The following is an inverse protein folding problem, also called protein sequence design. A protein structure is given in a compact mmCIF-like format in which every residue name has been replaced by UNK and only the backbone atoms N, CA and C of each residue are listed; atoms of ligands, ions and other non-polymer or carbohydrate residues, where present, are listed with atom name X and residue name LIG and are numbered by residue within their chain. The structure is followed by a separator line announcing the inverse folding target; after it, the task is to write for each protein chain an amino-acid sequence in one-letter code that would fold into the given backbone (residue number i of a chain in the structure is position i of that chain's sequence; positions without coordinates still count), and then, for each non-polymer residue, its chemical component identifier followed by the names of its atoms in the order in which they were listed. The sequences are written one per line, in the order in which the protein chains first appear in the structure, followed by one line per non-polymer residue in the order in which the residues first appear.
data_IF_295823946562
#
_entry.id   IF_295823946562
#
_cell.length_a   1.000
_cell.length_b   1.000
_cell.length_c   1.000
_cell.angle_alpha   90.00
_cell.angle_beta   90.00
_cell.angle_gamma   90.00
#
_symmetry.space_group_name_H-M   'P 1'
#
loop_
_entity.id
_entity.type
_entity.pdbx_description
1 polymer ?
#
# COMPACT_ATOMS: atom_id res chain seq x y z
N UNK A 1 19.83 2.94 16.73
CA UNK A 1 18.80 4.24 16.33
C UNK A 1 17.94 3.23 15.59
N UNK A 2 17.02 2.51 16.25
CA UNK A 2 16.18 1.83 16.27
C UNK A 2 14.39 2.26 16.48
N UNK A 3 14.37 2.95 16.87
CA UNK A 3 12.77 3.77 16.88
C UNK A 3 12.35 4.65 16.43
N UNK A 4 13.33 4.96 15.25
CA UNK A 4 12.64 5.40 13.85
C UNK A 4 12.07 4.52 12.63
N UNK A 5 11.38 3.43 12.99
CA UNK A 5 11.69 2.76 11.65
C UNK A 5 9.96 2.86 11.66
N UNK A 6 8.94 3.54 12.84
CA UNK A 6 7.16 3.62 12.68
C UNK A 6 7.20 5.12 12.28
N UNK A 7 6.78 5.27 10.73
CA UNK A 7 6.12 6.58 10.77
C UNK A 7 5.65 7.46 11.79
N UNK A 8 4.66 7.26 12.15
CA UNK A 8 3.98 7.87 13.89
C UNK A 8 5.36 8.48 15.03
N UNK A 9 5.73 7.25 15.08
CA UNK A 9 7.20 7.50 16.00
C UNK A 9 7.62 8.29 15.14
N UNK A 10 8.36 8.22 14.49
CA UNK A 10 9.36 9.63 13.71
C UNK A 10 8.90 11.12 13.38
N UNK A 11 7.56 11.03 13.28
CA UNK A 11 6.43 12.11 13.30
C UNK A 11 6.83 12.68 14.39
N UNK A 12 6.44 12.39 16.07
CA UNK A 12 5.98 12.59 16.89
C UNK A 12 7.40 13.20 17.44
N UNK A 13 8.77 12.32 16.82
CA UNK A 13 9.78 13.31 17.09
C UNK A 13 10.18 13.97 16.64
N UNK A 14 9.91 14.15 15.14
CA UNK A 14 10.13 15.87 14.76
C UNK A 14 9.70 16.65 15.03
N UNK A 15 8.17 16.90 15.23
CA UNK A 15 7.40 17.97 15.75
C UNK A 15 7.88 18.06 17.22
N UNK A 16 7.91 17.25 18.17
CA UNK A 16 8.89 17.55 19.56
C UNK A 16 9.90 18.64 18.85
N UNK A 17 10.89 17.99 18.19
CA UNK A 17 12.36 18.51 18.33
C UNK A 17 11.83 20.13 17.84
N UNK A 18 10.75 20.17 16.81
CA UNK A 18 10.86 21.39 16.17
C UNK A 18 9.87 22.36 16.96
N UNK A 19 9.43 22.16 17.24
CA UNK A 19 8.81 22.51 18.91
C UNK A 19 9.92 23.04 20.29
N UNK A 20 10.47 22.31 20.53
CA UNK A 20 11.44 22.40 21.52
C UNK A 20 12.40 22.88 20.78
N UNK A 21 13.26 23.27 19.80
CA UNK A 21 13.75 24.50 19.01
C UNK A 21 13.46 25.75 18.93
N UNK A 22 11.90 25.43 18.70
CA UNK A 22 10.81 26.88 18.42
C UNK A 22 11.01 27.82 19.64
N UNK A 23 10.61 26.53 20.97
CA UNK A 23 10.92 27.27 22.39
C UNK A 23 12.27 27.84 22.65
N UNK A 24 13.16 27.34 22.68
CA UNK A 24 14.69 27.79 22.49
C UNK A 24 14.70 29.44 21.86
N UNK A 25 14.60 29.27 20.48
CA UNK A 25 14.50 30.11 19.81
C UNK A 25 14.02 31.53 20.36
N UNK A 26 12.29 30.74 20.73
CA UNK A 26 11.33 31.95 20.76
C UNK A 26 12.27 32.97 22.53
N UNK A 27 12.83 32.14 22.92
CA UNK A 27 13.12 32.82 24.66
C UNK A 27 14.74 33.83 24.41
N UNK A 28 15.51 33.29 23.27
CA UNK A 28 16.47 34.46 22.87
C UNK A 28 16.17 34.97 21.65
N UNK A 29 15.13 35.05 20.94
CA UNK A 29 14.84 35.53 19.71
C UNK A 29 13.32 36.04 19.12
N UNK A 30 12.83 36.02 19.94
CA UNK A 30 11.16 36.36 19.74
C UNK A 30 10.95 37.82 20.09
N UNK A 31 10.20 38.43 18.91
CA UNK A 31 10.11 40.17 19.01
C UNK A 31 8.88 40.14 19.65
N UNK A 32 7.93 39.58 20.03
CA UNK A 32 6.85 39.91 20.90
C UNK A 32 6.84 38.82 22.23
N UNK A 33 8.01 37.97 22.18
CA UNK A 33 8.60 37.33 24.08
C UNK A 33 6.99 36.33 24.54
N UNK A 34 6.04 36.33 23.45
CA UNK A 34 5.01 35.07 23.38
C UNK A 34 4.95 34.36 22.67
N UNK A 35 4.28 32.49 22.85
CA UNK A 35 4.61 31.20 22.07
C UNK A 35 4.26 31.47 20.87
N UNK A 36 3.78 32.90 19.99
CA UNK A 36 3.71 32.63 18.72
C UNK A 36 5.05 31.73 17.94
N UNK A 37 6.15 31.71 17.86
CA UNK A 37 6.97 31.25 17.23
C UNK A 37 6.83 29.68 17.46
N UNK A 38 6.43 29.07 18.84
CA UNK A 38 5.99 27.61 18.65
C UNK A 38 4.72 27.21 18.23
N UNK A 39 3.86 27.99 18.21
CA UNK A 39 2.49 27.97 17.37
C UNK A 39 2.68 27.88 15.57
N UNK A 40 3.77 28.74 15.36
CA UNK A 40 4.18 28.98 13.76
C UNK A 40 4.73 27.15 13.54
N UNK A 41 5.69 27.01 14.32
CA UNK A 41 6.50 25.85 14.25
C UNK A 41 5.23 24.33 14.43
N UNK A 42 4.48 24.41 15.48
CA UNK A 42 3.73 22.99 15.29
C UNK A 42 2.94 23.38 14.49
N UNK A 43 2.25 24.27 13.81
CA UNK A 43 1.15 24.06 12.87
C UNK A 43 1.74 23.78 11.49
N UNK A 44 3.12 24.17 11.09
CA UNK A 44 3.67 23.71 9.82
C UNK A 44 4.16 22.58 10.00
N UNK A 45 4.76 21.80 11.18
CA UNK A 45 5.45 20.92 11.20
C UNK A 45 4.17 19.80 10.85
N UNK A 46 3.07 19.87 11.69
CA UNK A 46 1.80 19.11 11.42
C UNK A 46 1.46 19.36 9.91
N UNK A 47 1.19 20.19 9.49
CA UNK A 47 0.74 20.32 7.92
C UNK A 47 1.37 19.38 7.08
N UNK A 48 3.07 19.08 7.34
CA UNK A 48 3.83 18.63 5.87
C UNK A 48 3.87 17.50 5.91
N UNK A 49 2.75 16.76 5.86
CA UNK A 49 2.53 15.07 5.69
C UNK A 49 2.74 14.87 4.66
N UNK A 50 4.04 14.91 3.61
CA UNK A 50 4.22 14.80 2.35
C UNK A 50 3.93 15.81 1.57
N UNK A 51 3.25 16.75 2.13
CA UNK A 51 2.57 17.71 1.23
C UNK A 51 4.05 18.38 0.39
N UNK A 52 3.63 19.15 -0.65
CA UNK A 52 5.05 19.50 -1.83
C UNK A 52 5.55 21.00 -1.48
N UNK A 53 6.86 21.03 -0.95
CA UNK A 53 7.62 21.82 -0.43
C UNK A 53 6.74 23.72 -1.08
N UNK A 54 6.26 23.63 -1.78
CA UNK A 54 5.62 24.36 -2.74
C UNK A 54 4.05 25.23 -1.41
N UNK A 55 3.17 23.98 -1.04
CA UNK A 55 2.51 24.60 0.05
C UNK A 55 3.21 25.33 1.42
N UNK A 56 3.93 24.60 1.95
CA UNK A 56 4.31 25.34 3.09
C UNK A 56 4.88 26.26 2.80
N UNK A 57 5.82 26.38 1.99
CA UNK A 57 6.58 27.80 1.12
C UNK A 57 5.69 29.17 0.81
N UNK A 58 4.39 28.42 0.32
CA UNK A 58 3.49 29.67 -0.30
C UNK A 58 2.39 30.14 1.16
N UNK A 59 2.40 29.00 2.49
CA UNK A 59 1.88 29.49 3.61
C UNK A 59 2.92 30.29 4.28
N UNK A 60 4.31 30.24 4.08
CA UNK A 60 5.36 30.92 5.16
C UNK A 60 5.10 32.24 4.06
N UNK A 61 5.38 32.77 2.69
CA UNK A 61 5.46 33.42 1.63
C UNK A 61 4.17 34.23 2.01
N UNK A 62 3.33 33.71 2.02
CA UNK A 62 1.80 34.81 2.34
C UNK A 62 1.87 35.46 3.77
N UNK A 63 1.93 34.30 4.81
CA UNK A 63 2.18 35.42 6.03
C UNK A 63 3.60 36.09 6.21
N UNK A 64 4.71 36.10 5.43
CA UNK A 64 5.37 37.20 5.25
C UNK A 64 5.27 38.31 4.62
N UNK A 65 4.65 38.16 3.48
CA UNK A 65 4.17 39.43 2.42
C UNK A 65 2.82 40.14 3.28
N UNK A 66 2.06 39.64 4.08
CA UNK A 66 1.32 40.04 4.65
C UNK A 66 1.42 41.05 6.12
N UNK A 67 2.79 40.42 6.94
CA UNK A 67 3.18 41.47 7.64
C UNK A 67 4.04 42.11 7.19
N UNK A 68 4.78 42.46 6.19
CA UNK A 68 5.01 43.82 5.58
C UNK A 68 4.14 44.86 4.92
N UNK A 69 2.82 44.18 4.41
CA UNK A 69 1.87 45.13 3.83
C UNK A 69 1.19 45.39 4.91
N UNK A 70 1.07 44.96 5.92
CA UNK A 70 0.69 45.88 7.11
C UNK A 70 1.18 47.33 7.46
N UNK A 71 0.09 47.96 7.64
CA UNK A 71 0.15 49.65 7.77
C UNK A 71 1.50 49.77 9.07
N UNK A 72 2.05 50.70 8.97
CA UNK A 72 3.14 50.74 10.15
C UNK A 72 2.29 51.74 11.19
N UNK A 73 1.55 52.07 11.00
CA UNK A 73 0.85 51.98 12.30
C UNK A 73 -0.43 51.40 13.09
N UNK A 74 -0.51 49.84 12.49
CA UNK A 74 -0.99 48.67 13.33
C UNK A 74 0.29 48.62 14.04
N UNK A 75 -0.21 48.86 15.67
CA UNK A 75 0.40 48.24 16.94
C UNK A 75 2.01 47.37 16.47
N UNK A 76 3.12 47.88 16.95
CA UNK A 76 3.54 47.14 16.80
C UNK A 76 3.81 46.05 17.13
N UNK A 77 3.08 44.92 18.14
CA UNK A 77 2.37 43.75 18.38
C UNK A 77 2.22 43.34 17.94
N UNK A 78 1.15 43.13 16.50
CA UNK A 78 0.58 42.82 15.94
C UNK A 78 1.64 42.22 14.80
N UNK A 79 2.22 43.32 14.50
CA UNK A 79 3.51 42.59 13.32
C UNK A 79 4.82 41.83 13.80
N UNK A 80 5.25 42.04 14.79
CA UNK A 80 6.01 41.17 15.77
C UNK A 80 5.29 39.84 15.98
N UNK A 81 4.08 40.21 16.41
CA UNK A 81 3.59 38.68 16.52
C UNK A 81 3.69 37.91 14.99
N UNK A 82 3.08 38.40 13.45
CA UNK A 82 3.55 37.77 12.50
C UNK A 82 4.42 37.43 12.00
N UNK A 83 5.67 38.36 12.85
CA UNK A 83 7.03 37.72 12.41
C UNK A 83 7.81 36.26 13.28
N UNK A 84 7.36 36.28 14.18
CA UNK A 84 7.52 35.52 15.34
C UNK A 84 6.46 34.00 14.75
N UNK A 85 5.17 34.09 14.03
CA UNK A 85 5.00 32.98 13.84
C UNK A 85 5.48 32.43 12.39
N UNK A 86 6.17 33.70 11.32
CA UNK A 86 6.92 33.66 10.02
C UNK A 86 8.04 32.57 10.68
N UNK A 87 8.94 32.86 11.81
CA UNK A 87 10.42 32.37 11.75
C UNK A 87 9.70 30.92 12.65
N UNK A 88 8.78 30.96 12.96
CA UNK A 88 8.44 29.16 13.95
C UNK A 88 7.66 28.55 12.39
N UNK A 89 7.26 29.13 11.85
CA UNK A 89 6.68 28.02 10.63
C UNK A 89 7.72 27.36 9.48
N UNK A 90 9.39 28.96 9.56
CA UNK A 90 10.23 28.68 9.11
C UNK A 90 10.99 26.78 9.43
N UNK A 91 10.76 27.27 11.16
CA UNK A 91 11.79 26.64 12.08
C UNK A 91 11.09 24.91 11.62
N UNK A 92 9.89 24.44 11.48
CA UNK A 92 9.18 24.06 11.17
C UNK A 92 9.48 23.03 9.75
N UNK A 93 9.75 23.98 8.89
CA UNK A 93 9.92 23.77 7.34
C UNK A 93 11.37 22.88 7.08
N UNK A 94 12.38 23.48 7.85
CA UNK A 94 13.53 23.07 8.03
C UNK A 94 13.98 21.80 8.56
N UNK A 95 13.22 21.76 9.87
CA UNK A 95 13.23 20.40 10.42
C UNK A 95 12.54 19.12 9.57
N UNK A 96 11.63 19.03 8.99
CA UNK A 96 10.83 18.31 8.33
C UNK A 96 11.66 18.01 6.54
N UNK A 97 11.97 19.03 6.02
CA UNK A 97 12.84 18.95 4.73
C UNK A 97 14.05 18.41 5.15
N UNK A 98 15.03 19.16 5.88
CA UNK A 98 16.84 19.08 5.59
C UNK A 98 16.82 17.70 6.92
N UNK A 99 16.40 18.26 8.21
CA UNK A 99 17.10 17.10 9.31
C UNK A 99 16.41 15.70 9.22
N UNK A 100 15.32 16.00 8.59
CA UNK A 100 14.33 14.35 9.00
C UNK A 100 13.92 14.33 7.23
N UNK A 101 14.53 13.98 5.84
CA UNK A 101 13.46 13.97 4.87
C UNK A 101 13.01 12.48 4.74
N UNK A 102 11.44 12.72 4.44
CA UNK A 102 10.78 11.64 4.62
C UNK A 102 11.07 10.75 2.88
N UNK A 103 11.51 9.72 2.53
CA UNK A 103 11.65 9.05 1.63
C UNK A 103 10.28 7.96 2.21
N UNK A 104 9.22 8.38 1.28
CA UNK A 104 8.42 8.00 1.44
C UNK A 104 8.11 6.52 0.37
N UNK A 105 8.24 6.72 -0.52
CA UNK A 105 8.31 5.10 -1.20
C UNK A 105 9.18 3.80 -0.67
N UNK A 106 10.71 4.26 0.25
CA UNK A 106 11.03 3.11 1.06
C UNK A 106 9.95 2.89 2.22
N UNK A 107 9.50 3.49 2.86
CA UNK A 107 8.63 3.36 4.03
C UNK A 107 7.21 2.41 3.91
N UNK A 108 7.12 3.13 2.46
CA UNK A 108 5.41 2.13 1.69
C UNK A 108 6.07 0.91 1.24
N UNK A 109 7.53 0.76 0.82
CA UNK A 109 7.79 -1.07 0.57
C UNK A 109 8.25 -1.42 1.76
N UNK A 110 8.44 -1.00 2.89
CA UNK A 110 8.49 -1.73 4.11
C UNK A 110 7.59 -2.22 4.42
N UNK A 111 6.13 -1.93 4.97
CA UNK A 111 5.02 -2.03 4.83
C UNK A 111 4.08 -3.27 4.35
N UNK A 112 4.40 -2.74 2.67
CA UNK A 112 3.76 -3.84 1.42
C UNK A 112 4.23 -5.19 1.16
N UNK A 113 5.94 -5.21 1.42
CA UNK A 113 6.69 -6.03 1.03
C UNK A 113 6.55 -7.56 1.84
N UNK A 114 6.43 -7.52 3.00
CA UNK A 114 5.90 -8.58 3.94
C UNK A 114 4.30 -9.08 3.86
N UNK A 115 3.46 -8.38 3.44
CA UNK A 115 2.22 -8.89 3.00
C UNK A 115 2.19 -9.69 1.80
N UNK A 116 2.99 -9.02 0.31
CA UNK A 116 3.34 -9.69 -0.77
C UNK A 116 4.11 -10.78 -0.55
N UNK A 117 4.90 -10.78 0.54
CA UNK A 117 5.72 -12.48 0.61
C UNK A 117 5.08 -13.40 1.10
N UNK A 118 4.11 -13.26 2.14
CA UNK A 118 2.81 -14.14 2.42
C UNK A 118 2.14 -14.65 1.57
N UNK A 119 1.21 -13.58 1.08
CA UNK A 119 0.58 -13.59 0.02
C UNK A 119 1.28 -14.84 -1.58
N UNK A 120 2.62 -14.63 -1.43
CA UNK A 120 2.93 -15.09 -2.78
C UNK A 120 3.13 -17.21 -1.94
N UNK A 121 3.84 -17.34 -0.78
CA UNK A 121 4.44 -18.71 0.00
C UNK A 121 2.65 -19.08 -0.23
N UNK A 122 1.65 -18.37 0.16
CA UNK A 122 -0.07 -18.92 0.51
C UNK A 122 -0.27 -19.65 -0.87
N UNK A 123 -0.01 -18.86 -1.73
CA UNK A 123 -0.22 -18.92 -3.78
C UNK A 123 0.31 -20.44 -3.86
N UNK A 124 1.97 -20.26 -3.40
CA UNK A 124 3.03 -21.99 -3.59
C UNK A 124 2.09 -23.13 -2.91
N UNK A 125 1.44 -23.03 -1.87
CA UNK A 125 0.94 -23.62 -1.34
C UNK A 125 -0.57 -24.35 -2.20
N UNK A 126 -1.22 -23.56 -2.80
CA UNK A 126 -2.35 -23.49 -3.34
C UNK A 126 -2.21 -24.38 -4.61
N UNK A 127 -0.77 -24.23 -5.18
CA UNK A 127 -0.43 -24.85 -6.62
C UNK A 127 0.35 -26.19 -5.70
N UNK A 128 0.58 -26.01 -4.92
CA UNK A 128 0.97 -27.75 -4.01
C UNK A 128 -0.16 -28.24 -3.68
N UNK A 129 -1.21 -28.16 -3.31
CA UNK A 129 -2.95 -29.09 -3.17
C UNK A 129 -3.09 -29.08 -4.11
N UNK A 130 -3.09 -28.36 -5.47
CA UNK A 130 -3.62 -28.79 -6.95
C UNK A 130 -2.61 -29.84 -7.87
N UNK A 131 -1.72 -29.74 -7.44
CA UNK A 131 -0.39 -30.50 -8.52
C UNK A 131 0.01 -31.70 -7.85
N UNK A 132 -0.42 -31.57 -6.16
CA UNK A 132 0.22 -32.67 -5.55
C UNK A 132 -0.76 -33.87 -4.57
N UNK A 133 -1.91 -33.15 -4.61
CA UNK A 133 -3.21 -33.82 -4.02
C UNK A 133 -2.98 -33.63 -2.34
N UNK A 134 -2.41 -32.58 -2.04
CA UNK A 134 -2.36 -32.38 -0.98
C UNK A 134 -3.66 -32.49 0.31
N UNK A 135 -3.22 -33.51 1.47
CA UNK A 135 -4.33 -33.92 1.66
C UNK A 135 -5.52 -32.19 2.29
N UNK A 136 -6.65 -32.22 2.36
CA UNK A 136 -7.69 -31.06 2.30
C UNK A 136 -7.61 -30.53 3.93
N UNK A 137 -7.47 -31.02 4.96
CA UNK A 137 -7.48 -30.88 6.22
C UNK A 137 -6.32 -30.42 6.34
N UNK A 138 -4.93 -30.70 5.93
CA UNK A 138 -3.58 -29.94 6.55
C UNK A 138 -3.12 -29.09 5.40
N UNK A 139 -4.18 -28.59 4.66
CA UNK A 139 -4.56 -27.49 4.02
C UNK A 139 -4.99 -26.21 5.07
N UNK A 140 -6.54 -26.57 5.00
CA UNK A 140 -7.33 -25.98 5.42
C UNK A 140 -6.44 -24.91 6.92
N UNK A 141 -5.90 -26.29 7.62
CA UNK A 141 -5.74 -25.70 9.25
C UNK A 141 -4.15 -24.77 9.11
N UNK A 142 -3.37 -24.90 7.80
CA UNK A 142 -2.66 -24.13 7.84
C UNK A 142 -2.54 -22.36 7.28
N UNK A 143 -3.60 -22.80 6.54
CA UNK A 143 -4.05 -21.65 6.02
C UNK A 143 -4.73 -20.63 6.71
N UNK A 144 -5.70 -21.22 7.89
CA UNK A 144 -6.46 -20.57 8.92
C UNK A 144 -5.43 -19.89 9.43
N UNK A 145 -4.27 -20.42 10.17
CA UNK A 145 -3.33 -19.94 10.69
C UNK A 145 -2.68 -18.61 10.45
N UNK A 146 -2.48 -18.59 9.22
CA UNK A 146 -1.68 -17.96 8.64
C UNK A 146 -2.72 -16.80 7.87
N UNK A 147 -4.00 -16.87 7.89
CA UNK A 147 -5.08 -16.08 7.59
C UNK A 147 -5.18 -14.64 8.51
N UNK A 148 -4.99 -15.75 9.84
CA UNK A 148 -5.24 -14.90 11.06
C UNK A 148 -3.88 -14.02 11.28
N UNK A 149 -2.76 -14.44 11.17
CA UNK A 149 -1.14 -13.85 11.51
C UNK A 149 -1.38 -12.27 10.58
N UNK A 150 -1.74 -12.38 8.64
CA UNK A 150 -2.28 -11.52 8.24
C UNK A 150 -2.86 -10.73 8.86
N UNK A 151 -4.05 -10.79 9.16
CA UNK A 151 -5.51 -9.92 10.06
C UNK A 151 -5.15 -9.42 11.36
N UNK A 152 -3.75 -9.75 12.19
CA UNK A 152 -3.31 -9.50 12.81
C UNK A 152 -2.19 -8.79 12.87
N UNK A 153 -1.93 -8.55 11.61
CA UNK A 153 -0.54 -7.35 11.48
C UNK A 153 -0.47 -6.18 10.94
N UNK A 154 -1.98 -5.49 11.72
CA UNK A 154 -2.41 -4.32 11.87
C UNK A 154 -1.32 -3.09 12.00
N UNK A 155 -0.04 -3.28 12.16
CA UNK A 155 1.32 -2.42 12.23
C UNK A 155 1.75 -2.75 11.39
N UNK A 156 1.76 -3.04 10.18
CA UNK A 156 2.56 -3.25 8.70
C UNK A 156 1.89 -2.79 7.79
N UNK A 157 0.64 -2.55 7.52
CA UNK A 157 0.05 -1.66 6.76
C UNK A 157 0.49 -0.35 6.55
N UNK A 158 0.50 0.42 5.25
CA UNK A 158 0.98 1.64 5.66
C UNK A 158 -0.34 2.61 5.49
N UNK A 159 -0.74 2.75 6.43
CA UNK A 159 -2.44 3.05 6.43
C UNK A 159 -2.13 5.32 6.84
N UNK A 160 -0.98 5.37 6.82
CA UNK A 160 -0.65 6.62 7.04
C UNK A 160 -0.64 6.92 5.42
N UNK A 161 -0.72 6.85 4.75
CA UNK A 161 -1.19 6.98 3.45
C UNK A 161 -2.64 7.83 3.18
N UNK A 162 -3.61 7.34 4.11
CA UNK A 162 -4.76 7.72 4.36
C UNK A 162 -4.98 8.92 5.35
N UNK A 163 -4.03 9.65 5.89
CA UNK A 163 -3.96 10.08 6.76
C UNK A 163 -4.22 11.89 6.08
N UNK A 164 -4.87 12.53 7.24
CA UNK A 164 -4.96 13.95 6.78
C UNK A 164 -3.55 14.75 6.76
N UNK A 165 -3.70 15.62 5.99
CA UNK A 165 -2.54 16.15 5.38
C UNK A 165 -1.33 15.76 4.35
N UNK A 166 -1.47 13.88 4.12
CA UNK A 166 -0.49 13.78 2.85
C UNK A 166 -1.24 14.16 1.86
N UNK A 167 0.35 13.88 0.77
CA UNK A 167 0.48 14.74 -0.41
C UNK A 167 -0.91 13.96 -1.42
N UNK A 168 -1.78 15.30 -1.86
CA UNK A 168 -3.23 14.78 -2.65
C UNK A 168 -2.70 14.02 -3.63
N UNK A 169 -1.20 14.53 -4.31
CA UNK A 169 -0.83 14.19 -6.17
C UNK A 169 -0.50 12.75 -5.44
N UNK A 170 0.53 12.45 -4.40
CA UNK A 170 0.98 11.02 -4.71
C UNK A 170 0.09 10.13 -3.37
N UNK A 171 -1.20 10.47 -2.86
CA UNK A 171 -2.10 9.75 -2.38
C UNK A 171 -2.90 9.06 -3.31
N UNK A 172 -2.95 9.62 -4.80
CA UNK A 172 -3.85 8.60 -5.47
C UNK A 172 -2.62 7.27 -5.95
N UNK A 173 -1.71 7.40 -6.38
CA UNK A 173 -1.08 6.11 -6.60
C UNK A 173 -1.02 5.53 -5.75
N UNK A 174 -0.18 5.58 -4.77
CA UNK A 174 -0.50 4.67 -2.87
C UNK A 174 -1.85 3.98 -2.89
N UNK A 175 -2.77 5.07 -2.89
CA UNK A 175 -4.17 4.65 -2.62
C UNK A 175 -4.64 3.47 -3.85
N UNK A 176 -3.99 3.44 -4.77
CA UNK A 176 -4.85 2.42 -6.16
C UNK A 176 -4.10 1.43 -5.53
N UNK A 177 -2.73 1.30 -4.96
CA UNK A 177 -1.73 0.27 -5.18
C UNK A 177 -2.48 -0.55 -3.07
N UNK A 178 -2.92 0.10 -2.93
CA UNK A 178 -3.25 -0.25 -1.59
C UNK A 178 -4.58 -0.96 -1.85
N UNK A 179 -5.48 -0.63 -2.37
CA UNK A 179 -7.32 -1.22 -2.44
C UNK A 179 -6.82 -2.31 -3.79
N UNK A 180 -5.65 -2.05 -4.73
CA UNK A 180 -5.44 -3.31 -5.60
C UNK A 180 -5.24 -4.32 -4.62
N UNK A 181 -4.36 -4.47 -3.46
CA UNK A 181 -3.72 -5.17 -2.94
C UNK A 181 -4.68 -6.26 -1.57
N UNK A 182 -5.53 -5.08 -1.23
CA UNK A 182 -6.70 -5.44 -0.84
C UNK A 182 -7.88 -6.43 -1.34
N UNK A 183 -8.01 -6.09 -2.74
CA UNK A 183 -8.56 -7.10 -3.55
C UNK A 183 -8.19 -8.19 -3.92
N UNK A 184 -6.80 -8.39 -4.03
CA UNK A 184 -5.81 -9.45 -3.94
C UNK A 184 -5.87 -10.35 -2.50
N UNK A 185 -6.09 -9.75 -1.23
CA UNK A 185 -6.38 -10.31 -0.33
C UNK A 185 -7.48 -11.05 -0.50
N UNK A 186 -8.77 -10.48 -0.58
CA UNK A 186 -10.05 -10.89 -0.88
C UNK A 186 -10.47 -12.12 -1.69
N UNK A 187 -9.10 -12.10 -2.82
CA UNK A 187 -9.16 -13.08 -3.55
C UNK A 187 -8.73 -14.05 -2.60
N UNK A 188 -7.35 -14.16 -1.94
CA UNK A 188 -7.12 -15.28 -1.31
C UNK A 188 -8.12 -15.51 -0.22
N UNK A 189 -8.78 -14.93 0.80
CA UNK A 189 -10.31 -15.18 1.38
C UNK A 189 -10.82 -16.54 0.15
N UNK A 190 -11.42 -15.62 -0.45
CA UNK A 190 -12.64 -16.38 -1.43
C UNK A 190 -12.45 -17.61 -1.98
N UNK A 191 -11.11 -17.33 -2.15
CA UNK A 191 -10.43 -19.29 -2.88
C UNK A 191 -10.23 -20.00 -1.65
N UNK A 192 -9.56 -19.62 -0.18
CA UNK A 192 -9.44 -20.43 0.22
C UNK A 192 -10.69 -21.06 1.07
N UNK A 193 -11.59 -20.32 0.97
CA UNK A 193 -13.00 -20.58 1.26
C UNK A 193 -13.85 -21.63 0.36
N UNK A 194 -13.55 -21.94 -1.03
CA UNK A 194 -13.88 -22.49 -1.96
C UNK A 194 -13.16 -23.64 -2.15
N UNK A 195 -11.73 -23.88 -2.25
CA UNK A 195 -11.20 -24.57 -1.93
C UNK A 195 -11.56 -25.32 -0.33
N UNK A 196 -12.14 -25.08 0.56
CA UNK A 196 -12.48 -25.86 1.93
C UNK A 196 -13.69 -26.13 1.44
N UNK A 197 -14.91 -25.51 0.27
CA UNK A 197 -16.36 -25.95 0.07
C UNK A 197 -16.15 -27.31 -0.93
N UNK A 198 -15.21 -27.50 -1.88
CA UNK A 198 -14.74 -28.33 -3.02
C UNK A 198 -15.07 -30.03 -1.95
N UNK A 199 -16.19 -30.44 -2.66
CA UNK A 199 -16.61 -31.33 -2.37
C UNK A 199 -15.57 -33.07 -3.14
N UNK A 200 -15.57 -34.41 -2.08
CA UNK A 200 -14.92 -35.24 -2.86
C UNK A 200 -15.45 -36.13 -3.96
N UNK A 201 -16.74 -35.35 -4.37
CA UNK A 201 -17.42 -35.65 -5.43
C UNK A 201 -17.19 -34.78 -6.83
N UNK A 202 -16.15 -33.90 -6.89
CA UNK A 202 -15.88 -33.53 -7.78
C UNK A 202 -14.45 -33.72 -8.37
N UNK A 203 -14.45 -34.63 -9.93
CA UNK A 203 -13.14 -34.65 -10.30
C UNK A 203 -12.27 -34.04 -10.69
N UNK A 204 -11.83 -33.15 -9.62
CA UNK A 204 -10.98 -32.15 -9.72
C UNK A 204 -9.49 -32.58 -10.60
N UNK A 205 -9.25 -33.92 -10.91
CA UNK A 205 -7.87 -34.26 -11.42
C UNK A 205 -7.90 -33.99 -13.12
N UNK A 206 -8.97 -33.31 -13.57
CA UNK A 206 -9.52 -32.95 -14.62
C UNK A 206 -8.68 -31.48 -15.36
N UNK A 207 -9.30 -31.12 -13.96
CA UNK A 207 -8.74 -29.67 -14.20
C UNK A 207 -7.75 -28.85 -12.88
N UNK A 208 -7.34 -29.76 -12.19
CA UNK A 208 -6.56 -29.70 -11.28
C UNK A 208 -5.38 -29.21 -11.75
N UNK A 209 -4.39 -29.80 -13.43
CA UNK A 209 -3.37 -29.44 -13.73
C UNK A 209 -3.74 -27.79 -14.24
N UNK A 210 -4.17 -27.84 -14.83
CA UNK A 210 -4.43 -26.36 -15.20
C UNK A 210 -5.03 -25.27 -14.49
N UNK A 211 -5.40 -25.66 -13.95
CA UNK A 211 -5.21 -24.61 -12.35
C UNK A 211 -4.14 -24.35 -11.62
N UNK A 212 -3.20 -25.34 -11.68
CA UNK A 212 -1.97 -25.47 -11.19
C UNK A 212 -1.09 -24.80 -12.22
N UNK A 213 -1.20 -24.43 -13.35
CA UNK A 213 -0.24 -24.21 -14.82
C UNK A 213 -0.58 -22.20 -14.38
N UNK A 214 -2.07 -22.31 -14.19
CA UNK A 214 -2.54 -20.91 -13.96
C UNK A 214 -2.06 -19.77 -12.66
N UNK A 215 -2.12 -20.76 -11.61
CA UNK A 215 -1.35 -20.59 -10.17
C UNK A 215 -0.22 -20.15 -10.75
N UNK A 216 0.37 -21.60 -11.59
CA UNK A 216 2.37 -21.13 -11.40
C UNK A 216 2.30 -19.91 -12.02
N UNK A 217 1.99 -19.62 -12.99
CA UNK A 217 2.00 -18.27 -14.04
C UNK A 217 1.38 -17.26 -13.13
N UNK A 218 0.35 -16.96 -11.90
CA UNK A 218 0.35 -15.81 -11.10
C UNK A 218 1.30 -15.93 -10.52
N UNK A 219 2.05 -16.80 -9.62
CA UNK A 219 3.04 -16.78 -8.57
C UNK A 219 4.33 -15.96 -9.12
N UNK A 220 4.89 -16.15 -10.41
CA UNK A 220 5.73 -15.82 -11.17
C UNK A 220 5.79 -14.26 -11.52
N UNK A 221 4.17 -13.47 -11.96
CA UNK A 221 3.78 -12.09 -11.95
C UNK A 221 4.00 -11.42 -10.59
N UNK A 222 3.56 -12.74 -9.30
CA UNK A 222 3.92 -11.80 -7.96
C UNK A 222 5.43 -11.90 -7.22
N UNK A 223 6.22 -12.81 -7.94
CA UNK A 223 7.47 -12.67 -8.31
C UNK A 223 8.07 -11.76 -8.58
N UNK A 224 7.71 -11.15 -9.99
CA UNK A 224 8.11 -9.96 -10.60
C UNK A 224 7.70 -8.44 -9.46
N UNK A 225 6.84 -8.54 -9.02
CA UNK A 225 6.34 -7.29 -8.32
C UNK A 225 7.11 -7.07 -7.01
N UNK A 226 7.31 -8.43 -6.84
CA UNK A 226 8.29 -8.41 -5.57
C UNK A 226 9.44 -8.07 -5.59
N UNK A 227 10.08 -8.48 -6.75
CA UNK A 227 11.59 -8.02 -7.12
C UNK A 227 11.44 -6.80 -7.54
N UNK A 228 10.49 -5.81 -8.25
CA UNK A 228 10.40 -4.77 -8.65
C UNK A 228 10.68 -3.80 -7.53
N UNK A 229 9.69 -4.07 -6.36
CA UNK A 229 9.57 -3.34 -5.35
C UNK A 229 10.40 -3.45 -3.85
N UNK A 230 11.75 -4.61 -4.55
CA UNK A 230 12.52 -5.16 -3.12
C UNK A 230 14.27 -4.22 -3.84
N UNK A 231 14.02 -3.26 -5.07
CA UNK A 231 14.89 -2.78 -5.76
C UNK A 231 16.10 -3.37 -6.09
N UNK A 232 15.59 -5.16 -6.26
CA UNK A 232 16.30 -6.16 -7.05
C UNK A 232 16.21 -6.22 -8.39
N UNK A 233 17.33 -5.97 -8.88
CA UNK A 233 17.54 -5.45 -10.51
C UNK A 233 17.38 -6.76 -10.65
N UNK A 234 15.76 -7.39 -10.69
CA UNK A 234 15.87 -8.70 -11.79
C UNK A 234 15.97 -8.56 -13.30
N UNK A 235 16.62 -9.30 -14.05
CA UNK A 235 17.30 -9.41 -15.22
C UNK A 235 15.48 -9.29 -16.14
N UNK A 236 15.24 -8.35 -16.83
CA UNK A 236 13.99 -8.60 -17.74
C UNK A 236 14.42 -9.93 -18.39
N UNK A 237 13.42 -10.67 -18.03
CA UNK A 237 13.52 -12.16 -18.92
C UNK A 237 12.46 -11.85 -19.77
N UNK A 238 13.28 -11.88 -20.75
CA UNK A 238 12.50 -11.10 -22.14
C UNK A 238 11.94 -13.19 -22.55
N UNK A 239 11.37 -13.72 -21.61
CA UNK A 239 9.84 -14.61 -22.23
C UNK A 239 8.68 -13.94 -22.33
N UNK A 240 8.10 -14.23 -23.32
CA UNK A 240 7.22 -13.80 -23.64
C UNK A 240 5.90 -14.95 -23.10
N UNK A 241 6.09 -14.64 -21.83
CA UNK A 241 5.20 -15.78 -21.25
C UNK A 241 3.56 -15.44 -21.60
N UNK A 242 2.99 -16.48 -22.27
CA UNK A 242 2.02 -16.51 -22.89
C UNK A 242 1.34 -16.31 -21.97
N UNK A 243 0.45 -14.99 -21.48
CA UNK A 243 -0.29 -15.16 -20.39
C UNK A 243 -2.02 -14.66 -20.36
N UNK A 244 -2.09 -15.49 -21.48
CA UNK A 244 -3.44 -15.32 -22.25
C UNK A 244 -3.50 -16.81 -22.76
N UNK A 245 -3.03 -17.96 -22.79
CA UNK A 245 -2.81 -19.30 -23.57
C UNK A 245 -3.44 -20.28 -22.36
N UNK A 246 -3.07 -20.07 -21.25
CA UNK A 246 -3.24 -20.39 -20.03
C UNK A 246 -4.61 -20.47 -19.44
N UNK A 247 -5.09 -19.36 -19.63
CA UNK A 247 -6.41 -18.84 -18.99
C UNK A 247 -7.67 -19.86 -20.14
N UNK A 248 -7.13 -19.54 -21.70
CA UNK A 248 -8.31 -19.76 -22.05
C UNK A 248 -8.32 -21.26 -22.26
N UNK A 249 -6.96 -22.13 -22.05
CA UNK A 249 -7.01 -22.96 -22.09
C UNK A 249 -7.62 -24.30 -20.37
N UNK A 250 -7.74 -23.16 -19.35
CA UNK A 250 -8.31 -23.43 -18.38
C UNK A 250 -10.01 -22.99 -17.75
N UNK A 251 -10.29 -22.30 -19.43
CA UNK A 251 -11.63 -22.30 -19.50
C UNK A 251 -12.37 -23.18 -20.50
N UNK A 252 -11.74 -23.59 -21.43
CA UNK A 252 -11.75 -24.78 -22.21
C UNK A 252 -11.85 -26.05 -21.08
N UNK A 253 -11.10 -25.95 -20.61
CA UNK A 253 -11.35 -27.79 -19.30
C UNK A 253 -12.50 -27.55 -18.88
N UNK A 254 -13.05 -25.73 -18.17
CA UNK A 254 -13.79 -25.90 -17.58
C UNK A 254 -15.71 -26.52 -18.46
N UNK A 255 -15.58 -25.77 -19.56
CA UNK A 255 -16.39 -26.13 -20.71
C UNK A 255 -16.17 -27.41 -20.55
N UNK A 256 -15.57 -28.33 -20.72
CA UNK A 256 -15.63 -29.95 -20.88
C UNK A 256 -16.01 -30.58 -19.34
N UNK A 257 -15.78 -29.73 -18.09
CA UNK A 257 -16.40 -30.47 -16.88
C UNK A 257 -17.82 -30.17 -16.21
N UNK A 258 -17.74 -28.85 -17.03
CA UNK A 258 -19.29 -28.41 -16.31
C UNK A 258 -20.08 -28.70 -17.36
N UNK A 259 -21.36 -29.25 -17.81
CA UNK A 259 -21.77 -29.94 -18.44
C UNK A 259 -22.58 -29.80 -19.02
N UNK A 260 -23.03 -28.98 -20.73
CA UNK A 260 -24.27 -28.14 -21.75
C UNK A 260 -25.12 -28.31 -20.91
N UNK A 261 -25.94 -29.03 -20.01
CA UNK A 261 -27.27 -28.83 -19.22
C UNK A 261 -27.10 -27.54 -18.37
N UNK A 262 -26.61 -26.83 -18.41
CA UNK A 262 -26.75 -25.52 -17.98
C UNK A 262 -28.17 -25.00 -18.32
N UNK A 263 -28.62 -25.01 -19.45
CA UNK A 263 -30.23 -25.44 -20.02
C UNK A 263 -31.20 -25.92 -18.52
N UNK A 264 -30.91 -26.66 -17.87
CA UNK A 264 -31.93 -27.20 -17.13
C UNK A 264 -31.72 -26.94 -15.42
N UNK A 265 -32.16 -25.57 -15.58
CA UNK A 265 -32.47 -24.89 -13.73
C UNK A 265 -31.87 -25.64 -12.55
N UNK A 266 -31.02 -26.49 -12.14
CA UNK A 266 -30.37 -27.35 -10.85
C UNK A 266 -28.83 -27.05 -11.26
N UNK A 267 -28.66 -25.72 -10.43
CA UNK A 267 -26.94 -26.11 -10.97
C UNK A 267 -26.07 -26.58 -10.21
N UNK A 268 -25.37 -27.66 -10.23
CA UNK A 268 -24.76 -28.65 -9.39
C UNK A 268 -23.47 -28.04 -8.51
N UNK A 269 -23.96 -27.74 -7.12
CA UNK A 269 -23.17 -26.65 -6.39
C UNK A 269 -21.90 -26.97 -5.94
N UNK A 270 -21.06 -27.78 -6.90
CA UNK A 270 -20.01 -28.29 -7.29
C UNK A 270 -19.39 -27.31 -8.83
N UNK A 271 -20.19 -27.26 -9.60
CA UNK A 271 -19.84 -26.36 -10.50
C UNK A 271 -19.58 -25.12 -10.53
N UNK A 272 -20.57 -24.67 -9.35
CA UNK A 272 -20.60 -23.35 -9.10
C UNK A 272 -19.39 -22.93 -8.35
N UNK A 273 -18.94 -23.51 -8.01
CA UNK A 273 -17.82 -23.84 -7.10
C UNK A 273 -16.26 -23.63 -7.95
N UNK A 274 -16.53 -24.33 -8.61
CA UNK A 274 -15.16 -24.33 -9.86
C UNK A 274 -15.17 -23.48 -10.65
N UNK A 275 -16.59 -22.89 -11.37
CA UNK A 275 -16.56 -21.53 -12.27
C UNK A 275 -16.00 -20.49 -11.14
N UNK A 276 -16.51 -20.66 -9.66
CA UNK A 276 -16.27 -19.14 -8.91
C UNK A 276 -14.37 -19.18 -8.74
N UNK A 277 -14.50 -20.32 -8.67
CA UNK A 277 -12.16 -21.05 -8.41
C UNK A 277 -11.86 -20.17 -9.88
N UNK A 278 -12.08 -20.42 -11.06
CA UNK A 278 -11.67 -19.87 -12.14
C UNK A 278 -11.84 -18.60 -12.23
N UNK A 279 -12.74 -18.22 -11.90
CA UNK A 279 -12.82 -16.61 -11.79
C UNK A 279 -11.86 -15.88 -10.88
N UNK A 280 -11.76 -16.29 -9.66
CA UNK A 280 -11.17 -15.76 -8.65
C UNK A 280 -9.41 -15.68 -9.36
N UNK A 281 -9.12 -17.11 -9.86
CA UNK A 281 -7.86 -16.81 -10.67
C UNK A 281 -7.54 -16.30 -11.71
N UNK A 282 -8.07 -15.52 -12.52
CA UNK A 282 -8.85 -14.49 -13.13
C UNK A 282 -8.78 -13.17 -13.55
N UNK A 283 -9.53 -12.97 -12.03
CA UNK A 283 -9.49 -11.52 -11.38
C UNK A 283 -8.36 -11.49 -10.72
N UNK A 284 -7.54 -12.59 -10.16
CA UNK A 284 -5.84 -12.34 -9.75
C UNK A 284 -5.34 -11.41 -10.34
N UNK A 285 -4.98 -12.24 -11.59
CA UNK A 285 -4.10 -12.31 -13.18
C UNK A 285 -4.16 -10.88 -13.58
N UNK A 286 -5.64 -10.45 -13.11
CA UNK A 286 -5.89 -9.06 -13.81
C UNK A 286 -5.44 -8.23 -13.22
N UNK A 287 -5.31 -7.85 -11.88
CA UNK A 287 -5.29 -7.08 -11.03
C UNK A 287 -3.59 -6.97 -10.83
N UNK A 288 -2.80 -8.11 -10.65
CA UNK A 288 -1.51 -8.19 -10.85
C UNK A 288 -1.17 -7.64 -12.05
N UNK A 289 -0.94 -7.71 -13.42
CA UNK A 289 -1.11 -7.30 -14.30
C UNK A 289 -1.26 -5.61 -14.53
N UNK A 290 -2.26 -5.38 -13.99
CA UNK A 290 -2.48 -3.75 -13.97
C UNK A 290 -1.46 -3.28 -12.55
N UNK A 291 -1.29 -4.03 -11.58
CA UNK A 291 -0.20 -3.62 -10.76
C UNK A 291 1.23 -3.26 -11.46
N UNK A 292 1.50 -4.36 -12.06
CA UNK A 292 2.87 -4.57 -12.78
C UNK A 292 3.00 -3.46 -13.80
N UNK A 293 1.79 -3.16 -14.39
CA UNK A 293 1.92 -1.73 -15.68
C UNK A 293 2.19 -0.48 -15.25
N UNK A 294 1.33 -0.46 -13.91
CA UNK A 294 1.31 0.70 -13.03
C UNK A 294 2.11 0.81 -12.54
N UNK A 295 3.45 0.20 -11.92
CA UNK A 295 4.56 0.10 -10.83
C UNK A 295 5.68 0.25 -12.09
N UNK A 296 5.52 -0.44 -13.66
CA UNK A 296 6.76 -0.06 -14.50
C UNK A 296 6.22 1.08 -15.14
N UNK A 297 5.01 2.07 -15.32
CA UNK A 297 4.72 2.79 -15.71
C UNK A 297 5.37 4.26 -14.90
N UNK A 298 5.64 4.10 -13.57
CA UNK A 298 6.03 4.97 -12.38
C UNK A 298 7.37 5.47 -12.36
N UNK A 299 8.96 4.74 -13.40
CA UNK A 299 9.92 4.82 -13.03
C UNK A 299 10.08 6.19 -13.82
N UNK A 300 9.13 7.06 -13.54
CA UNK A 300 9.39 9.01 -14.13
C UNK A 300 9.20 9.94 -12.73
N UNK A 301 9.07 9.63 -11.98
CA UNK A 301 8.73 9.75 -10.34
C UNK A 301 10.03 10.27 -9.74
#
# INVERSE_FOLDING_TARGET
MIFAERFETRQVFIVGFAVLLAVIVNDYFSFSHAAWMVVGALIVAQLARGAPLRQSLIYCVVMLVFAILLPPYVIDATRNRLIDIGMGALIGVLFQQILFPMKIYPAFRVGVLPILRLLQNDLQREIYFFSHQLSKQIYLQQSSERMIALLQSDSLYPEWVYAVGFNPGLRAGFRFFLIQLESIVEIFFSLHALIGAVSDAIDLDVISSEIGVVLKNNEYLFGTLIDHLSECKSQKTNNSIDLTGDIVALENALEQCVPVSLELLTIAPSAMILIAIVRDLKDLREILLRLIESSMGNDAL
#
